data_IF_250339615919
#
_entry.id   IF_250339615919
#
_cell.length_a   1.000
_cell.length_b   1.000
_cell.length_c   1.000
_cell.angle_alpha   90.00
_cell.angle_beta   90.00
_cell.angle_gamma   90.00
#
_symmetry.space_group_name_H-M   'P 1'
#
loop_
_entity.id
_entity.type
_entity.pdbx_description
1 polymer ?
#
# COMPACT_ATOMS: atom_id res chain seq x y z
N UNK A 1 14.04 31.10 -8.64
CA UNK A 1 13.71 30.62 -7.01
C UNK A 1 13.46 29.36 -6.94
N UNK A 2 14.17 28.50 -6.81
CA UNK A 2 14.37 27.31 -6.19
C UNK A 2 13.88 27.31 -5.00
N UNK A 3 12.22 26.66 -5.59
CA UNK A 3 11.54 26.27 -4.52
C UNK A 3 12.38 24.63 -3.95
N UNK A 4 12.82 24.77 -2.50
CA UNK A 4 13.20 23.38 -2.21
C UNK A 4 12.27 21.98 -2.25
N UNK A 5 12.46 21.47 -3.48
CA UNK A 5 11.67 20.12 -3.85
C UNK A 5 11.62 19.57 -2.92
N UNK A 6 12.38 18.88 -1.93
CA UNK A 6 13.11 18.30 -0.82
C UNK A 6 12.81 18.62 0.76
N UNK A 7 12.22 18.39 1.17
CA UNK A 7 12.00 18.22 2.45
C UNK A 7 11.24 17.39 3.20
N UNK A 8 12.17 16.38 3.89
CA UNK A 8 11.92 14.77 4.20
C UNK A 8 12.52 13.66 3.70
N UNK A 9 12.06 12.41 4.06
CA UNK A 9 12.81 11.25 3.86
C UNK A 9 12.66 10.74 2.31
N UNK A 10 13.78 10.24 1.77
CA UNK A 10 13.31 9.72 0.42
C UNK A 10 13.00 8.17 0.01
N UNK A 11 12.01 8.01 -0.14
CA UNK A 11 11.98 6.40 -0.80
C UNK A 11 13.09 5.69 -1.56
N UNK A 12 13.62 4.73 -1.23
CA UNK A 12 14.60 4.13 -2.02
C UNK A 12 14.34 2.85 -2.36
N UNK A 13 14.35 2.03 -3.57
CA UNK A 13 13.82 0.82 -3.66
C UNK A 13 14.20 -0.13 -5.09
N UNK A 14 14.71 -1.10 -5.15
CA UNK A 14 14.87 -1.98 -6.61
C UNK A 14 13.87 -2.42 -6.85
N UNK A 15 13.06 -2.21 -7.79
CA UNK A 15 11.90 -2.54 -8.94
C UNK A 15 12.15 -3.75 -9.63
N UNK A 16 11.28 -4.72 -9.77
CA UNK A 16 10.82 -5.57 -11.00
C UNK A 16 11.40 -5.23 -12.24
N UNK A 17 12.25 -5.74 -12.85
CA UNK A 17 12.85 -5.87 -14.61
C UNK A 17 13.85 -5.22 -13.65
N UNK A 18 14.96 -4.95 -12.61
CA UNK A 18 16.24 -4.65 -12.03
C UNK A 18 17.03 -3.18 -12.63
N UNK A 19 15.97 -2.44 -12.15
CA UNK A 19 16.25 -0.75 -11.97
C UNK A 19 16.03 -0.58 -10.45
N UNK A 20 16.00 0.76 -9.88
CA UNK A 20 15.57 1.12 -9.29
C UNK A 20 15.19 2.31 -9.13
N UNK A 21 14.07 2.82 -8.02
CA UNK A 21 13.30 4.35 -8.07
C UNK A 21 13.47 4.68 -7.09
N UNK A 22 13.99 6.33 -6.87
CA UNK A 22 13.77 6.85 -5.60
C UNK A 22 12.00 7.33 -6.27
N UNK A 23 11.97 7.15 -4.56
CA UNK A 23 10.66 8.60 -4.29
C UNK A 23 10.96 9.38 -3.35
N UNK A 24 10.18 10.82 -3.71
CA UNK A 24 10.31 11.84 -3.15
C UNK A 24 8.88 12.76 -2.89
N UNK A 25 8.65 13.59 -1.62
CA UNK A 25 7.52 14.43 -1.94
C UNK A 25 7.55 15.21 -2.96
N UNK A 26 6.48 15.65 -3.44
CA UNK A 26 5.86 16.60 -4.42
C UNK A 26 5.45 17.50 -3.93
N UNK A 27 5.14 19.04 -3.84
CA UNK A 27 4.39 19.99 -3.30
C UNK A 27 3.53 20.35 -4.39
N UNK A 28 2.17 19.97 -4.49
CA UNK A 28 1.53 20.93 -5.88
C UNK A 28 1.04 22.06 -5.61
N UNK A 29 0.90 22.43 -4.30
CA UNK A 29 0.06 23.95 -4.07
C UNK A 29 1.20 24.70 -3.45
N UNK A 30 1.02 26.20 -3.00
CA UNK A 30 1.90 26.55 -2.22
C UNK A 30 1.32 26.54 -0.30
N UNK A 31 0.43 25.94 -0.47
CA UNK A 31 0.16 25.32 0.81
C UNK A 31 -0.34 23.77 0.95
N UNK A 32 -0.62 22.89 1.42
CA UNK A 32 -1.33 22.25 1.40
C UNK A 32 -0.42 20.90 -0.34
N UNK A 33 -2.04 19.53 -0.44
CA UNK A 33 -1.89 19.60 -1.73
C UNK A 33 0.16 18.31 -1.85
N UNK A 34 0.37 18.03 -0.80
CA UNK A 34 1.57 17.03 -1.16
C UNK A 34 1.26 15.38 -1.43
N UNK A 35 2.06 15.15 -2.40
CA UNK A 35 2.25 14.16 -2.81
C UNK A 35 3.33 13.60 -3.20
N UNK A 36 3.67 12.41 -4.00
CA UNK A 36 4.42 11.91 -4.29
C UNK A 36 4.84 12.12 -5.96
N UNK A 37 6.52 12.42 -5.83
CA UNK A 37 7.17 11.85 -7.12
C UNK A 37 7.93 10.89 -7.24
N UNK A 38 8.59 10.32 -8.19
CA UNK A 38 9.82 9.43 -8.79
C UNK A 38 10.36 9.62 -9.68
N UNK A 39 11.26 8.91 -9.65
CA UNK A 39 12.42 8.81 -10.15
C UNK A 39 13.27 7.52 -11.08
N UNK A 40 13.79 6.92 -11.59
CA UNK A 40 14.16 5.74 -12.52
C UNK A 40 15.38 5.73 -12.63
N UNK A 41 15.86 4.71 -12.20
CA UNK A 41 17.49 5.08 -12.55
C UNK A 41 17.74 4.12 -13.81
N UNK A 42 18.43 4.89 -15.06
CA UNK A 42 18.97 4.66 -16.40
C UNK A 42 18.92 3.03 -16.16
N UNK A 43 19.64 2.31 -15.56
CA UNK A 43 20.15 1.29 -15.28
C UNK A 43 19.79 0.48 -14.23
N UNK A 44 21.15 -0.59 -14.34
CA UNK A 44 20.70 -1.57 -12.64
C UNK A 44 21.67 -0.80 -11.66
N UNK A 45 22.33 0.30 -11.90
CA UNK A 45 23.22 0.79 -11.03
C UNK A 45 22.55 1.62 -9.92
N UNK A 46 22.65 1.71 -8.48
CA UNK A 46 21.56 2.09 -7.68
C UNK A 46 22.03 3.47 -7.38
N UNK A 47 23.64 3.98 -8.00
CA UNK A 47 24.07 5.31 -7.81
C UNK A 47 23.51 6.28 -9.21
N UNK A 48 22.74 5.84 -10.24
CA UNK A 48 22.30 6.25 -11.25
C UNK A 48 22.87 6.26 -12.44
N UNK A 49 23.04 7.16 -13.55
CA UNK A 49 21.76 8.59 -13.19
C UNK A 49 20.76 7.94 -13.58
N UNK A 50 19.69 8.83 -13.33
CA UNK A 50 18.03 8.71 -12.69
C UNK A 50 17.47 10.01 -13.99
N UNK A 51 16.58 8.85 -14.35
CA UNK A 51 15.42 9.68 -15.22
C UNK A 51 15.35 11.15 -14.34
N UNK A 52 14.60 12.38 -15.11
CA UNK A 52 13.66 13.14 -14.64
C UNK A 52 12.70 12.91 -13.79
N UNK A 53 12.37 13.15 -12.36
CA UNK A 53 11.07 13.31 -11.56
C UNK A 53 10.24 13.93 -12.60
N UNK A 54 9.04 12.46 -11.91
CA UNK A 54 7.66 12.45 -12.39
C UNK A 54 6.79 12.33 -11.47
N UNK A 55 5.53 12.92 -11.23
CA UNK A 55 4.43 12.87 -10.29
C UNK A 55 4.26 11.42 -10.38
N UNK A 56 4.03 10.66 -9.69
CA UNK A 56 3.12 8.95 -9.28
C UNK A 56 2.33 9.31 -9.79
N UNK A 57 0.92 8.48 -10.35
CA UNK A 57 -0.27 8.65 -10.59
C UNK A 57 -0.73 7.28 -9.64
N UNK A 58 -1.89 7.37 -8.98
CA UNK A 58 -2.45 6.19 -7.75
C UNK A 58 -3.83 6.65 -8.18
N UNK A 59 -4.84 5.50 -8.68
CA UNK A 59 -5.81 5.74 -9.40
C UNK A 59 -7.07 5.75 -8.35
N UNK A 60 -7.61 6.62 -8.33
CA UNK A 60 -8.60 7.42 -8.07
C UNK A 60 -8.45 8.48 -6.94
N UNK A 61 -7.66 8.87 -6.26
CA UNK A 61 -6.53 9.63 -6.24
C UNK A 61 -7.03 11.26 -6.89
N UNK A 62 -7.73 12.35 -6.15
CA UNK A 62 -7.87 13.14 -6.49
C UNK A 62 -6.44 14.25 -6.17
N UNK A 63 -6.09 14.30 -7.18
CA UNK A 63 -4.31 15.55 -6.27
C UNK A 63 -4.58 17.10 -7.00
N UNK A 64 -5.90 17.18 -6.89
CA UNK A 64 -6.41 18.66 -6.92
C UNK A 64 -7.22 18.80 -5.73
N UNK A 65 -7.70 17.95 -5.04
CA UNK A 65 -8.13 18.22 -4.05
C UNK A 65 -7.29 18.30 -2.90
N UNK A 66 -7.93 17.97 -1.25
CA UNK A 66 -7.77 18.90 -0.25
C UNK A 66 -6.31 17.76 0.41
N UNK A 67 -6.51 16.87 -0.53
CA UNK A 67 -5.57 15.56 -0.03
C UNK A 67 -3.95 15.92 0.04
N UNK A 68 -3.29 15.06 1.42
CA UNK A 68 -2.13 15.03 1.49
C UNK A 68 -1.26 13.34 1.39
N UNK A 69 -0.28 13.39 0.61
CA UNK A 69 0.27 12.15 1.35
C UNK A 69 1.63 12.92 1.33
N UNK A 70 2.21 12.21 2.43
CA UNK A 70 3.61 13.11 2.52
C UNK A 70 5.11 12.33 2.63
N UNK A 71 4.99 11.12 2.15
CA UNK A 71 5.61 10.00 1.84
C UNK A 71 5.42 8.92 1.21
N UNK A 72 6.33 8.14 0.87
CA UNK A 72 6.11 6.58 0.10
C UNK A 72 7.32 5.65 0.89
N UNK A 73 6.97 4.77 1.52
CA UNK A 73 7.40 3.61 1.49
C UNK A 73 7.23 2.39 0.69
N UNK A 74 8.38 2.47 0.12
CA UNK A 74 8.28 1.18 -1.33
C UNK A 74 9.04 -0.05 -1.05
N UNK A 75 8.15 -0.99 -1.16
CA UNK A 75 9.23 -2.76 -0.77
C UNK A 75 8.50 -3.90 -2.31
N UNK A 76 9.71 -4.37 -2.82
CA UNK A 76 9.18 -5.98 -3.20
C UNK A 76 8.27 -6.21 -2.59
N UNK A 77 7.02 -6.78 -3.47
CA UNK A 77 6.07 -7.55 -2.72
C UNK A 77 6.59 -9.14 -2.77
N UNK A 78 6.21 -9.29 -0.93
CA UNK A 78 6.78 -10.92 -1.24
C UNK A 78 6.08 -12.21 -1.30
N UNK A 79 4.88 -11.68 -1.98
CA UNK A 79 3.46 -12.29 -2.71
C UNK A 79 3.81 -12.62 -4.04
N UNK A 80 4.30 -11.73 -4.72
CA UNK A 80 4.68 -11.08 -6.04
C UNK A 80 5.36 -10.50 -7.00
N UNK A 81 6.58 -10.97 -7.19
CA UNK A 81 7.55 -11.01 -8.06
C UNK A 81 7.54 -9.97 -9.13
N UNK A 82 6.51 -10.10 -9.36
CA UNK A 82 6.62 -8.61 -10.79
C UNK A 82 6.04 -7.34 -10.01
N UNK A 83 6.03 -7.60 -8.82
CA UNK A 83 5.66 -5.64 -8.48
C UNK A 83 6.17 -5.47 -7.04
N UNK A 84 5.98 -3.71 -6.40
CA UNK A 84 5.96 -3.75 -5.27
C UNK A 84 5.45 -3.17 -4.49
N UNK A 85 4.77 -3.10 -3.26
CA UNK A 85 4.05 -2.99 -2.53
C UNK A 85 4.47 -0.95 -1.65
N UNK A 86 3.58 -0.64 -1.67
CA UNK A 86 4.09 1.28 -1.26
C UNK A 86 2.84 1.37 0.28
N UNK A 87 3.32 2.06 0.87
CA UNK A 87 2.57 2.47 2.09
C UNK A 87 2.71 3.81 1.94
N UNK A 88 1.62 4.70 1.99
CA UNK A 88 1.23 5.92 1.78
C UNK A 88 0.38 6.35 3.04
N UNK A 89 1.13 7.45 4.01
CA UNK A 89 0.17 7.90 4.65
C UNK A 89 -0.34 9.16 4.39
N UNK A 90 -1.82 8.77 4.08
CA UNK A 90 -2.58 9.22 3.65
C UNK A 90 -3.49 10.50 4.64
N UNK A 91 -4.10 11.54 3.96
CA UNK A 91 -4.70 13.00 4.90
C UNK A 91 -5.49 13.31 3.71
N UNK A 92 -6.69 12.88 3.80
CA UNK A 92 -7.92 13.20 2.39
C UNK A 92 -7.92 14.69 2.22
N UNK A 93 -7.82 15.42 3.74
CA UNK A 93 -8.05 17.15 4.34
C UNK A 93 -9.88 17.15 4.45
N UNK A 94 -9.81 18.49 4.45
CA UNK A 94 -11.06 19.19 4.24
C UNK A 94 -11.28 19.96 3.42
N UNK A 95 -12.06 19.92 2.61
CA UNK A 95 -12.34 20.91 1.39
C UNK A 95 -12.61 22.71 1.84
N UNK A 96 -11.48 23.21 1.14
CA UNK A 96 -11.26 24.78 1.36
C UNK A 96 -10.41 25.01 2.37
N UNK A 97 -9.76 24.04 3.42
CA UNK A 97 -9.15 23.87 4.29
C UNK A 97 -7.43 23.78 3.54
N UNK A 98 -6.69 24.59 3.33
CA UNK A 98 -5.34 23.98 3.53
C UNK A 98 -4.96 23.25 4.76
N UNK A 99 -4.16 22.14 4.24
CA UNK A 99 -3.66 21.30 5.81
C UNK A 99 -4.93 20.97 6.58
N UNK A 100 -5.79 20.56 5.67
CA UNK A 100 -6.99 20.50 7.22
C UNK A 100 -6.48 19.20 7.97
N UNK A 101 -7.57 18.92 8.85
CA UNK A 101 -7.77 17.44 9.58
C UNK A 101 -8.60 16.50 9.78
N UNK A 102 -8.92 16.06 7.94
CA UNK A 102 -9.34 15.47 7.27
C UNK A 102 -9.20 13.73 8.19
N UNK A 103 -9.88 12.54 7.30
CA UNK A 103 -9.70 11.44 7.09
C UNK A 103 -8.13 10.96 6.73
N UNK A 104 -7.65 10.19 7.93
CA UNK A 104 -6.35 10.11 7.80
C UNK A 104 -5.80 8.71 7.98
N UNK A 105 -5.32 8.22 7.25
CA UNK A 105 -4.77 6.67 7.52
C UNK A 105 -3.71 6.61 6.67
N UNK A 106 -2.96 5.39 7.41
CA UNK A 106 -2.24 4.55 6.26
C UNK A 106 -2.48 3.67 5.35
N UNK A 107 -2.46 3.64 4.23
CA UNK A 107 -2.55 2.57 2.87
C UNK A 107 -1.48 1.95 2.54
N UNK A 108 -2.08 0.63 1.92
CA UNK A 108 -1.28 -0.04 0.83
C UNK A 108 -2.23 0.36 -0.61
N UNK A 109 -0.70 0.73 -1.45
CA UNK A 109 -1.73 0.40 -2.87
C UNK A 109 0.08 -0.22 -3.55
N UNK A 110 -0.34 -1.26 -4.50
CA UNK A 110 0.57 -1.83 -5.12
C UNK A 110 0.75 -1.69 -6.97
N UNK A 111 2.24 -1.52 -6.86
CA UNK A 111 2.70 -1.14 -8.36
C UNK A 111 3.46 -1.84 -9.36
N UNK A 112 2.96 -1.88 -11.22
CA UNK A 112 4.18 -3.07 -11.44
C UNK A 112 5.31 -1.90 -12.03
N UNK A 113 5.31 -1.01 -12.23
CA UNK A 113 6.31 0.13 -12.28
C UNK A 113 7.05 0.90 -11.84
N UNK A 114 6.31 1.63 -10.53
CA UNK A 114 6.78 2.94 -9.63
C UNK A 114 6.12 3.94 -9.84
N UNK A 115 5.67 4.04 -11.12
CA UNK A 115 4.70 5.35 -11.35
C UNK A 115 3.33 5.51 -11.16
N UNK A 116 3.01 4.12 -11.83
CA UNK A 116 1.60 3.91 -11.54
C UNK A 116 0.88 2.48 -10.48
N UNK A 117 -0.01 3.32 -9.67
CA UNK A 117 -0.61 2.44 -8.40
C UNK A 117 -1.91 2.45 -8.43
N UNK A 118 -2.41 1.36 -7.87
CA UNK A 118 -3.77 1.03 -7.73
C UNK A 118 -4.53 2.32 -6.61
N UNK A 119 -5.65 1.25 -6.33
CA UNK A 119 -6.32 2.62 -5.43
C UNK A 119 -5.66 2.55 -4.24
N UNK A 120 -6.11 3.32 -3.20
CA UNK A 120 -5.43 3.15 -1.79
C UNK A 120 -6.74 2.10 -1.03
N UNK A 121 -6.00 1.17 -0.54
CA UNK A 121 -6.35 -0.04 0.16
C UNK A 121 -6.56 1.08 1.89
N UNK A 122 -7.16 1.31 2.79
CA UNK A 122 -6.69 1.72 4.17
C UNK A 122 -6.08 0.29 5.07
N UNK A 123 -5.42 0.62 5.32
CA UNK A 123 -4.60 -0.56 6.32
C UNK A 123 -4.84 -0.37 8.06
N UNK A 124 -4.38 0.96 8.09
CA UNK A 124 -4.63 1.40 9.54
C UNK A 124 -5.07 2.46 9.57
N UNK A 125 -5.90 2.85 10.56
CA UNK A 125 -6.69 4.38 10.54
C UNK A 125 -5.74 5.36 11.77
N UNK A 126 -5.69 7.04 11.18
CA UNK A 126 -4.98 7.38 11.77
C UNK A 126 -5.63 8.64 12.66
N UNK A 127 -5.23 9.44 12.95
CA UNK A 127 -5.39 10.85 13.65
C UNK A 127 -5.26 11.91 12.19
N UNK A 128 -5.90 12.62 11.62
CA UNK A 128 -5.44 14.11 10.85
C UNK A 128 -4.54 15.04 11.68
N UNK A 129 -3.98 15.48 11.42
CA UNK A 129 -3.17 16.67 12.25
C UNK A 129 -2.77 18.13 11.02
N UNK A 130 -2.81 19.02 11.16
CA UNK A 130 -1.99 20.05 9.99
C UNK A 130 -1.84 19.34 8.58
N UNK A 131 -2.96 18.54 8.47
CA UNK A 131 -3.37 17.97 6.79
C UNK A 131 -1.75 16.61 6.64
N UNK A 132 -1.50 16.24 7.77
CA UNK A 132 -0.90 14.81 7.82
C UNK A 132 -1.53 13.67 8.81
N UNK A 133 -0.83 12.84 7.89
CA UNK A 133 -1.37 10.93 9.41
C UNK A 133 -0.32 11.69 10.65
N UNK A 134 -1.13 11.13 11.58
CA UNK A 134 -0.42 11.29 12.77
C UNK A 134 0.65 10.25 13.25
N UNK A 135 0.15 8.80 12.13
CA UNK A 135 1.18 7.85 12.49
C UNK A 135 1.88 7.78 10.95
N UNK A 136 3.27 7.12 11.15
CA UNK A 136 4.35 6.81 10.20
C UNK A 136 4.70 5.66 9.95
N UNK A 137 4.50 4.65 8.59
CA UNK A 137 5.11 3.41 8.38
C UNK A 137 6.59 3.62 8.48
N UNK A 138 7.48 2.89 9.43
CA UNK A 138 9.31 3.12 9.97
C UNK A 138 10.05 3.00 8.94
N UNK A 139 9.36 1.42 8.51
CA UNK A 139 10.62 0.22 7.35
C UNK A 139 9.71 -0.40 6.66
N UNK A 140 8.48 -0.38 6.50
CA UNK A 140 7.54 -0.97 5.60
C UNK A 140 6.99 -2.03 5.91
N UNK A 141 7.38 -3.22 5.66
CA UNK A 141 6.75 -4.52 6.15
C UNK A 141 7.85 -5.35 6.35
N UNK A 142 8.12 -6.26 7.28
CA UNK A 142 8.77 -7.28 7.25
C UNK A 142 8.18 -8.96 7.81
N UNK A 143 8.52 -9.60 7.00
CA UNK A 143 8.36 -11.04 7.03
C UNK A 143 9.03 -12.23 7.98
N UNK A 144 8.40 -12.33 8.96
CA UNK A 144 8.92 -12.92 10.51
C UNK A 144 7.94 -14.52 10.81
N UNK A 145 8.68 -15.58 10.56
CA UNK A 145 8.03 -16.81 10.55
C UNK A 145 7.09 -17.26 9.87
N UNK A 146 6.54 -16.66 9.31
CA UNK A 146 5.62 -16.55 7.88
C UNK A 146 4.47 -15.41 8.25
N UNK A 147 4.69 -14.68 9.29
CA UNK A 147 4.10 -13.50 8.86
C UNK A 147 4.30 -12.11 8.55
N UNK A 148 3.73 -11.42 8.07
CA UNK A 148 3.61 -10.26 7.91
C UNK A 148 3.19 -9.01 8.42
N UNK A 149 4.47 -8.22 9.32
CA UNK A 149 4.47 -7.39 10.13
C UNK A 149 5.01 -5.74 9.24
N UNK A 150 4.08 -4.40 9.82
CA UNK A 150 4.33 -4.00 9.13
C UNK A 150 4.28 -2.67 10.70
N UNK A 151 5.62 -1.93 10.66
CA UNK A 151 5.87 -1.21 11.81
C UNK A 151 5.65 -0.02 11.81
N UNK A 152 4.89 0.33 12.38
CA UNK A 152 4.04 1.69 12.35
C UNK A 152 4.97 2.71 13.51
N UNK A 153 5.56 3.85 13.97
CA UNK A 153 5.73 4.81 14.88
C UNK A 153 4.43 5.89 14.84
N UNK A 154 3.86 5.64 16.26
CA UNK A 154 2.60 6.84 16.81
C UNK A 154 3.93 8.05 17.03
N UNK A 155 3.70 9.47 16.47
CA UNK A 155 4.43 10.62 16.88
C UNK A 155 4.32 10.52 18.91
N UNK A 156 3.37 9.75 19.36
CA UNK A 156 2.92 9.96 20.68
C UNK A 156 2.98 8.85 21.30
N UNK A 157 3.63 7.53 20.95
CA UNK A 157 3.30 6.33 21.91
C UNK A 157 2.43 5.70 22.02
N UNK A 158 2.01 5.75 21.20
CA UNK A 158 0.51 4.93 21.06
C UNK A 158 1.19 3.51 20.10
N UNK A 159 1.24 2.90 20.68
CA UNK A 159 1.31 1.64 19.77
C UNK A 159 0.62 0.96 19.40
N UNK A 160 -0.09 0.11 17.86
CA UNK A 160 -0.56 -0.29 17.18
C UNK A 160 0.02 -1.53 16.57
N UNK A 161 -0.51 -2.71 16.87
CA UNK A 161 -0.07 -3.64 16.32
C UNK A 161 -1.38 -4.13 15.31
N UNK A 162 -0.94 -4.92 14.16
CA UNK A 162 -2.32 -5.40 13.02
C UNK A 162 -1.89 -6.26 12.47
N UNK A 163 -2.80 -7.70 12.08
CA UNK A 163 -2.31 -9.15 11.44
C UNK A 163 -2.74 -8.72 10.22
N UNK A 164 -1.90 -9.60 9.34
CA UNK A 164 -2.75 -9.49 7.97
C UNK A 164 -2.97 -10.71 7.82
N UNK A 165 -3.75 -10.96 7.26
CA UNK A 165 -4.29 -12.79 7.21
C UNK A 165 -4.23 -12.94 5.47
N UNK A 166 -3.88 -13.87 4.79
CA UNK A 166 -4.08 -14.47 3.61
C UNK A 166 -5.61 -14.61 2.83
N UNK A 167 -5.51 -14.24 1.75
CA UNK A 167 -6.94 -14.25 1.28
C UNK A 167 -6.72 -14.55 -0.42
N UNK A 168 -7.97 -16.12 -0.40
CA UNK A 168 -7.81 -16.47 -1.82
C UNK A 168 -7.76 -15.96 -2.95
N UNK A 169 -7.56 -15.99 -4.32
CA UNK A 169 -7.27 -15.71 -5.64
C UNK A 169 -8.45 -16.04 -6.68
N UNK A 170 -9.17 -14.19 -6.39
CA UNK A 170 -10.30 -14.40 -7.71
C UNK A 170 -9.72 -13.59 -8.75
N UNK A 171 -9.92 -13.82 -9.48
CA UNK A 171 -9.84 -13.03 -11.09
C UNK A 171 -10.19 -11.40 -11.37
N UNK A 172 -9.77 -10.43 -11.56
CA UNK A 172 -9.78 -9.50 -12.51
C UNK A 172 -8.80 -8.76 -12.83
N UNK A 173 -8.67 -8.17 -14.34
CA UNK A 173 -7.37 -7.46 -15.21
C UNK A 173 -7.25 -6.25 -14.72
N UNK A 174 -6.10 -6.23 -13.86
CA UNK A 174 -5.07 -4.78 -14.03
C UNK A 174 -4.24 -4.69 -12.74
N UNK A 175 -3.66 -5.75 -12.97
CA UNK A 175 -2.28 -5.65 -11.73
C UNK A 175 -3.13 -5.90 -10.62
N UNK A 176 -3.80 -6.60 -10.23
CA UNK A 176 -4.78 -6.57 -8.85
C UNK A 176 -4.41 -8.00 -8.07
N UNK A 177 -4.09 -8.29 -7.11
CA UNK A 177 -4.01 -8.94 -5.92
C UNK A 177 -5.36 -8.09 -4.75
N UNK A 178 -6.95 -8.28 -5.25
CA UNK A 178 -7.46 -7.44 -3.80
C UNK A 178 -6.53 -7.90 -2.29
N UNK A 179 -6.56 -6.63 -2.31
CA UNK A 179 -5.72 -7.53 -0.07
C UNK A 179 -7.64 -7.03 0.34
N UNK A 180 -8.10 -8.05 0.95
CA UNK A 180 -9.26 -7.75 1.60
C UNK A 180 -8.41 -7.82 3.62
N UNK A 181 -8.44 -6.25 4.30
CA UNK A 181 -8.64 -6.33 5.43
C UNK A 181 -9.96 -5.95 6.05
N UNK A 182 -10.35 -7.09 6.92
CA UNK A 182 -11.95 -6.75 6.91
C UNK A 182 -11.71 -5.65 8.49
N UNK A 183 -12.62 -3.99 7.94
CA UNK A 183 -12.69 -3.26 9.13
C UNK A 183 -13.80 -3.52 9.81
N UNK A 184 -13.56 -3.89 11.80
CA UNK A 184 -14.22 -3.50 12.40
C UNK A 184 -14.74 -4.86 13.48
N UNK A 185 -14.29 -5.33 14.47
CA UNK A 185 -14.89 -4.80 16.02
C UNK A 185 -14.50 -5.52 16.96
N UNK A 186 -14.45 -5.30 17.92
CA UNK A 186 -13.66 -5.70 19.37
C UNK A 186 -14.22 -6.74 19.93
N UNK A 187 -13.05 -7.34 20.87
CA UNK A 187 -13.55 -8.43 21.64
C UNK A 187 -14.93 -8.82 21.89
N UNK A 188 -14.70 -10.28 21.59
CA UNK A 188 -15.70 -11.14 22.12
C UNK A 188 -15.37 -12.73 21.81
N UNK A 189 -15.66 -13.58 22.26
CA UNK A 189 -15.18 -15.36 22.06
C UNK A 189 -16.32 -15.91 21.30
N UNK A 190 -16.10 -16.97 20.73
CA UNK A 190 -16.56 -18.15 20.61
C UNK A 190 -18.12 -18.78 20.16
N UNK A 191 -18.07 -19.74 19.22
CA UNK A 191 -19.26 -20.50 19.35
C UNK A 191 -20.27 -20.39 17.80
N UNK A 192 -20.22 -20.97 16.93
CA UNK A 192 -21.01 -22.42 16.93
C UNK A 192 -21.12 -23.25 15.77
N UNK A 193 -21.17 -24.12 15.58
CA UNK A 193 -21.27 -25.16 14.48
C UNK A 193 -22.53 -24.89 13.26
N UNK A 194 -22.33 -25.58 12.06
CA UNK A 194 -23.31 -25.72 11.16
C UNK A 194 -22.59 -26.32 9.78
N UNK A 195 -23.53 -27.76 9.53
CA UNK A 195 -23.02 -28.35 8.50
C UNK A 195 -23.02 -28.60 7.19
N UNK A 196 -22.77 -28.27 6.31
CA UNK A 196 -23.25 -29.18 5.04
C UNK A 196 -22.46 -30.14 4.30
N UNK A 197 -22.63 -30.90 3.59
CA UNK A 197 -22.31 -32.43 3.02
C UNK A 197 -21.07 -31.98 1.48
N UNK A 198 -20.64 -33.19 1.40
CA UNK A 198 -20.09 -32.66 -0.12
C UNK A 198 -20.78 -33.27 -0.88
N UNK A 199 -20.33 -32.31 -2.43
CA UNK A 199 -20.57 -33.20 -3.23
C UNK A 199 -19.66 -33.78 -4.02
N UNK A 200 -20.16 -34.76 -4.94
CA UNK A 200 -19.54 -36.16 -5.38
C UNK A 200 -18.29 -36.30 -6.63
N UNK A 201 -17.44 -36.72 -6.17
CA UNK A 201 -16.15 -37.41 -7.34
C UNK A 201 -16.81 -38.17 -7.94
N UNK A 202 -16.78 -38.34 -8.98
CA UNK A 202 -17.16 -39.51 -10.52
C UNK A 202 -15.32 -40.03 -10.27
N UNK A 203 -15.69 -41.16 -9.40
CA UNK A 203 -14.68 -42.06 -9.72
C UNK A 203 -15.31 -43.53 -10.42
N UNK A 204 -15.36 -43.76 -11.21
CA UNK A 204 -15.81 -44.92 -12.09
C UNK A 204 -14.97 -46.01 -12.23
N UNK A 205 -14.46 -46.59 -11.20
CA UNK A 205 -14.15 -48.24 -11.40
C UNK A 205 -14.88 -48.80 -12.02
N UNK A 206 -14.90 -49.34 -12.82
CA UNK A 206 -16.45 -50.61 -13.82
C UNK A 206 -15.00 -51.65 -13.45
N UNK A 207 -15.63 -52.75 -12.44
CA UNK A 207 -15.48 -54.16 -12.58
C UNK A 207 -16.72 -54.76 -13.27
N UNK A 208 -15.86 -55.94 -13.98
CA UNK A 208 -16.84 -56.54 -15.10
C UNK A 208 -17.32 -57.67 -14.08
N UNK A 209 -18.69 -58.17 -14.70
CA UNK A 209 -19.53 -59.09 -14.03
C UNK A 209 -20.19 -59.70 -15.40
N UNK A 210 -20.41 -61.22 -15.81
CA UNK A 210 -20.47 -61.83 -16.66
C UNK A 210 -21.43 -62.44 -17.47
N UNK A 211 -21.85 -61.78 -19.17
CA UNK A 211 -22.53 -63.13 -20.21
C UNK A 211 -22.41 -62.82 -21.09
#
# INVERSE_FOLDING_TARGET
GGRCMFDNKFGFTPMPGGYWMLFGRLNLHVNGGRFIQAARSVGPDPAGPYEPWQKIDVQGYDDGGPGNVYEATVQLNPLDDDTVLGFFPVNLGEPGVANGEGIAFIAVAVSCDGFHWSEFEPIVWSVGLEGRTYDHPIDGLLLIDGEVHLFIVPLLGLEHSGLLHPIDRGSQSLCAPAFFINPITPYLSCLFQGVVTPFPNHQGTGTVTPL
#
